data_IF_458900958497
#
_entry.id   IF_458900958497
#
_cell.length_a   1.000
_cell.length_b   1.000
_cell.length_c   1.000
_cell.angle_alpha   90.00
_cell.angle_beta   90.00
_cell.angle_gamma   90.00
#
_symmetry.space_group_name_H-M   'P 1'
#
loop_
_entity.id
_entity.type
_entity.pdbx_description
1 polymer ?
#
# COMPACT_ATOMS: atom_id res chain seq x y z
N UNK A 1 -49.11 -34.88 -1.57
CA UNK A 1 -48.75 -33.55 -2.20
C UNK A 1 -48.58 -32.17 -1.54
N UNK A 2 -49.54 -31.98 -0.53
CA UNK A 2 -49.72 -30.86 0.07
C UNK A 2 -48.25 -29.73 0.81
N UNK A 3 -47.92 -31.01 1.90
CA UNK A 3 -46.62 -30.93 2.86
C UNK A 3 -45.95 -30.84 1.42
N UNK A 4 -45.88 -31.42 0.92
CA UNK A 4 -43.82 -31.32 -0.11
C UNK A 4 -44.33 -30.06 -0.70
N UNK A 5 -45.44 -29.13 -1.61
CA UNK A 5 -45.66 -27.61 -2.33
C UNK A 5 -45.11 -26.75 -1.29
N UNK A 6 -45.56 -27.13 0.16
CA UNK A 6 -45.19 -26.04 1.46
C UNK A 6 -43.58 -26.07 2.09
N UNK A 7 -43.43 -27.41 1.44
CA UNK A 7 -41.46 -27.06 1.89
C UNK A 7 -41.09 -26.67 0.71
N UNK A 8 -41.17 -26.68 -0.85
CA UNK A 8 -40.81 -26.64 -1.73
C UNK A 8 -40.93 -24.64 -1.63
N UNK A 9 -42.24 -23.61 -1.13
CA UNK A 9 -41.97 -22.34 -0.98
C UNK A 9 -41.33 -22.06 0.04
N UNK A 10 -41.41 -22.62 1.42
CA UNK A 10 -40.50 -22.31 2.71
C UNK A 10 -38.85 -22.45 2.02
N UNK A 11 -38.61 -23.45 1.03
CA UNK A 11 -37.37 -23.58 0.26
C UNK A 11 -36.69 -22.40 -0.38
N UNK A 12 -38.07 -22.12 -0.80
CA UNK A 12 -37.62 -21.06 -2.28
C UNK A 12 -37.24 -19.40 -1.62
N UNK A 13 -38.34 -19.14 -0.40
CA UNK A 13 -38.06 -18.51 0.47
C UNK A 13 -37.16 -18.17 1.45
N UNK A 14 -36.49 -19.37 1.79
CA UNK A 14 -35.07 -19.57 2.02
C UNK A 14 -33.95 -18.91 1.08
N UNK A 15 -33.69 -19.48 0.04
CA UNK A 15 -33.03 -19.14 -1.17
C UNK A 15 -33.00 -17.86 -1.25
N UNK A 16 -34.12 -17.10 -1.61
CA UNK A 16 -34.24 -14.97 -1.72
C UNK A 16 -33.83 -14.97 -0.93
N UNK A 17 -34.36 -15.12 0.77
CA UNK A 17 -33.62 -14.47 1.62
C UNK A 17 -31.97 -14.62 2.00
N UNK A 18 -31.22 -15.53 1.89
CA UNK A 18 -29.88 -16.19 1.75
C UNK A 18 -29.10 -15.07 0.61
N UNK A 19 -29.77 -15.04 -0.28
CA UNK A 19 -29.44 -14.08 -1.61
C UNK A 19 -29.16 -13.00 -1.58
N UNK A 20 -30.27 -12.17 -0.87
CA UNK A 20 -30.49 -10.71 -0.36
C UNK A 20 -29.43 -10.79 0.72
N UNK A 21 -29.07 -11.62 1.18
CA UNK A 21 -28.25 -11.05 2.43
C UNK A 21 -26.83 -11.16 1.76
N UNK A 22 -26.63 -12.04 1.30
CA UNK A 22 -25.49 -12.14 0.37
C UNK A 22 -24.82 -11.22 -0.61
N UNK A 23 -25.77 -10.72 -0.94
CA UNK A 23 -25.94 -8.96 -1.93
C UNK A 23 -25.80 -7.96 -1.11
N UNK A 24 -26.24 -7.38 -0.09
CA UNK A 24 -25.82 -6.95 1.22
C UNK A 24 -24.58 -7.23 1.70
N UNK A 25 -24.27 -7.59 1.74
CA UNK A 25 -23.12 -8.15 3.04
C UNK A 25 -21.32 -7.77 2.07
N UNK A 26 -21.90 -8.43 0.77
CA UNK A 26 -21.28 -7.84 -0.69
C UNK A 26 -21.11 -6.80 -1.13
N UNK A 27 -21.74 -6.00 -1.29
CA UNK A 27 -21.98 -4.34 -1.19
C UNK A 27 -21.49 -3.63 0.19
N UNK A 28 -21.78 -3.91 1.15
CA UNK A 28 -20.93 -3.30 1.89
C UNK A 28 -19.71 -3.55 2.28
N UNK A 29 -19.31 -5.20 2.06
CA UNK A 29 -17.43 -4.96 1.85
C UNK A 29 -17.23 -4.39 0.68
N UNK A 30 -17.66 -4.07 -0.53
CA UNK A 30 -16.98 -3.08 -1.21
C UNK A 30 -17.00 -2.41 -1.14
N UNK A 31 -18.59 -1.08 -0.47
CA UNK A 31 -18.02 -0.12 0.17
C UNK A 31 -17.22 0.43 1.42
N UNK A 32 -17.15 -0.90 2.20
CA UNK A 32 -15.80 -0.21 2.97
C UNK A 32 -14.63 -0.56 2.56
N UNK A 33 -14.03 -1.37 1.63
CA UNK A 33 -12.87 -0.93 0.64
C UNK A 33 -12.24 -0.41 -0.56
N UNK A 34 -13.72 0.46 -0.66
CA UNK A 34 -13.45 1.45 -1.00
C UNK A 34 -12.77 2.45 -0.40
N UNK A 35 -13.99 3.05 0.79
CA UNK A 35 -13.41 3.75 1.87
C UNK A 35 -11.72 3.43 2.19
N UNK A 36 -11.44 2.05 2.50
CA UNK A 36 -9.99 2.04 2.85
C UNK A 36 -9.32 2.25 1.72
N UNK A 37 -9.42 2.08 0.30
CA UNK A 37 -8.46 2.22 -0.81
C UNK A 37 -8.29 3.37 -0.70
N UNK A 38 -9.19 4.54 -1.02
CA UNK A 38 -8.82 5.69 -0.87
C UNK A 38 -8.29 6.46 0.47
N UNK A 39 -8.51 5.37 1.66
CA UNK A 39 -7.22 6.25 2.74
C UNK A 39 -5.88 5.84 2.45
N UNK A 40 -5.51 4.67 2.10
CA UNK A 40 -4.45 4.15 1.92
C UNK A 40 -3.65 4.93 0.41
N UNK A 41 -4.44 5.61 -0.39
CA UNK A 41 -4.03 6.14 -1.45
C UNK A 41 -3.95 7.56 -1.17
N UNK A 42 -4.62 8.22 -0.32
CA UNK A 42 -4.39 9.79 0.41
C UNK A 42 -3.05 9.51 1.55
N UNK A 43 -2.94 8.90 1.85
CA UNK A 43 -2.11 8.52 2.68
C UNK A 43 -0.74 8.63 2.17
N UNK A 44 -0.70 7.87 0.91
CA UNK A 44 0.61 7.73 -0.17
C UNK A 44 0.87 8.95 -1.19
N UNK A 45 -0.62 9.71 -0.80
CA UNK A 45 -0.10 10.91 -1.78
C UNK A 45 0.77 12.09 -0.64
N UNK A 46 -0.15 12.08 0.53
CA UNK A 46 0.50 12.44 1.49
C UNK A 46 1.85 12.31 1.62
N UNK A 47 2.22 11.85 2.13
CA UNK A 47 3.88 11.06 2.29
C UNK A 47 4.40 11.48 0.86
N UNK A 48 4.19 11.42 -0.63
CA UNK A 48 4.83 11.84 -1.87
C UNK A 48 4.71 13.44 -1.65
N UNK A 49 3.90 13.56 -1.45
CA UNK A 49 4.42 15.14 -1.29
C UNK A 49 5.35 15.82 -0.67
N UNK A 50 4.97 15.09 0.55
CA UNK A 50 6.05 15.70 2.04
C UNK A 50 7.66 15.12 1.35
N UNK A 51 7.65 14.15 0.35
CA UNK A 51 8.97 13.20 -0.34
C UNK A 51 9.58 14.61 -0.93
N UNK A 52 8.95 14.70 -1.93
CA UNK A 52 8.43 15.82 -3.10
C UNK A 52 9.34 17.50 -2.55
N UNK A 53 8.81 17.70 -1.10
CA UNK A 53 8.87 19.04 -0.93
C UNK A 53 10.23 18.87 -0.28
N UNK A 54 10.53 17.65 0.29
CA UNK A 54 12.09 17.77 0.94
C UNK A 54 13.14 17.44 -0.63
N UNK A 55 12.54 16.77 -1.43
CA UNK A 55 13.89 16.79 -2.90
C UNK A 55 13.73 17.77 -3.41
N UNK A 56 12.68 18.80 -3.45
CA UNK A 56 12.89 20.42 -4.20
C UNK A 56 13.28 21.21 -3.11
N UNK A 57 13.46 21.15 -1.96
CA UNK A 57 14.16 22.08 -0.41
C UNK A 57 15.92 21.63 -1.15
N UNK A 58 16.06 19.81 -1.14
CA UNK A 58 17.13 19.88 -1.26
C UNK A 58 18.12 20.76 -2.43
N UNK A 59 17.15 20.36 -3.58
CA UNK A 59 17.54 20.86 -4.88
C UNK A 59 18.07 22.83 -4.69
N UNK A 60 16.86 23.58 -3.65
CA UNK A 60 17.06 24.78 -3.80
C UNK A 60 18.40 25.36 -3.49
N UNK A 61 18.83 24.30 -1.88
CA UNK A 61 20.13 24.86 -1.19
C UNK A 61 21.52 24.16 -2.01
N UNK A 62 21.36 23.92 -3.00
CA UNK A 62 22.51 23.54 -4.21
C UNK A 62 23.27 22.59 -2.78
N UNK A 63 22.69 21.60 -2.25
CA UNK A 63 23.15 20.56 -1.44
C UNK A 63 23.36 19.29 -2.07
N UNK A 64 23.01 19.06 -3.61
CA UNK A 64 22.96 17.95 -4.00
C UNK A 64 24.08 18.12 -5.29
N UNK A 65 24.88 16.89 -5.08
CA UNK A 65 26.15 16.86 -6.35
C UNK A 65 24.91 15.80 -7.75
N UNK A 66 25.80 16.57 -9.01
CA UNK A 66 25.07 15.73 -10.22
C UNK A 66 24.47 14.32 -9.77
N UNK A 67 25.01 13.68 -8.98
CA UNK A 67 24.76 11.94 -8.89
C UNK A 67 23.20 12.13 -8.45
N UNK A 68 22.87 12.78 -7.19
CA UNK A 68 21.88 13.46 -6.20
C UNK A 68 20.49 13.47 -7.28
N UNK A 69 21.15 14.29 -8.06
CA UNK A 69 20.23 15.64 -9.06
C UNK A 69 19.56 14.50 -9.90
N UNK A 70 20.28 13.33 -10.25
CA UNK A 70 19.99 12.33 -11.30
C UNK A 70 18.64 12.00 -10.77
N UNK A 71 18.94 11.27 -9.27
CA UNK A 71 17.88 10.62 -8.71
C UNK A 71 16.23 11.07 -8.15
N UNK A 72 17.32 12.53 -7.58
CA UNK A 72 15.60 13.35 -7.96
C UNK A 72 14.90 13.82 -8.98
N UNK A 73 15.46 14.16 -10.34
CA UNK A 73 15.05 13.87 -11.62
C UNK A 73 13.99 12.76 -11.87
N UNK A 74 14.59 12.01 -11.66
CA UNK A 74 14.56 10.09 -11.88
C UNK A 74 13.35 9.86 -10.85
N UNK A 75 13.14 10.71 -9.98
CA UNK A 75 11.77 10.39 -8.86
C UNK A 75 10.75 11.45 -9.05
N UNK A 76 10.78 12.29 -9.93
CA UNK A 76 10.13 13.77 -10.30
C UNK A 76 8.73 12.78 -11.52
N UNK A 77 9.51 11.77 -12.21
CA UNK A 77 8.30 11.01 -13.09
C UNK A 77 7.70 9.88 -12.23
N UNK A 78 7.88 9.86 -11.13
CA UNK A 78 6.92 9.61 -10.40
C UNK A 78 6.03 10.04 -9.07
N UNK A 79 5.93 11.17 -9.32
CA UNK A 79 4.91 12.43 -8.93
C UNK A 79 3.59 11.91 -8.57
N UNK A 80 3.24 11.44 -9.60
CA UNK A 80 1.49 11.22 -9.58
C UNK A 80 1.34 9.73 -9.60
N UNK A 81 2.24 8.65 -9.43
CA UNK A 81 1.96 7.56 -8.76
C UNK A 81 0.72 7.65 -7.85
N UNK A 82 0.12 6.73 -7.91
CA UNK A 82 -1.25 6.26 -7.16
C UNK A 82 -0.78 5.38 -5.81
N UNK A 83 0.16 4.56 -6.41
CA UNK A 83 1.04 3.83 -5.52
C UNK A 83 2.21 3.69 -5.03
N UNK A 84 2.61 3.41 -3.81
CA UNK A 84 4.73 2.99 -3.60
C UNK A 84 5.32 1.74 -5.02
N UNK A 85 5.87 2.36 -5.58
CA UNK A 85 7.00 1.04 -6.53
C UNK A 85 8.42 0.96 -6.19
N UNK A 86 9.18 -0.09 -6.10
CA UNK A 86 10.35 -0.25 -5.76
C UNK A 86 11.37 0.91 -6.12
N UNK A 87 11.04 0.99 -7.70
CA UNK A 87 11.90 2.47 -8.40
C UNK A 87 11.65 3.73 -7.53
N UNK A 88 10.95 4.25 -6.97
CA UNK A 88 10.57 5.70 -5.83
C UNK A 88 11.58 5.32 -4.65
N UNK A 89 11.47 3.70 -4.02
CA UNK A 89 12.21 3.64 -2.96
C UNK A 89 14.19 3.40 -3.02
N UNK A 90 14.16 3.21 -4.41
CA UNK A 90 15.82 2.85 -4.65
C UNK A 90 16.21 4.73 -4.84
N UNK A 91 15.59 5.77 -5.40
CA UNK A 91 15.63 6.81 -5.82
C UNK A 91 15.96 7.71 -4.22
N UNK A 92 15.10 7.02 -3.24
CA UNK A 92 14.72 7.69 -2.17
C UNK A 92 15.99 7.60 -1.21
N UNK A 93 16.57 5.89 -1.29
CA UNK A 93 17.83 5.52 -0.67
C UNK A 93 18.71 6.35 -0.81
N UNK A 94 19.41 6.57 -2.53
CA UNK A 94 20.31 7.42 -3.16
C UNK A 94 20.37 8.40 -2.48
N UNK A 95 19.06 9.43 -2.44
CA UNK A 95 18.97 10.77 -2.14
C UNK A 95 19.20 10.91 -0.41
N UNK A 96 18.57 9.93 0.32
CA UNK A 96 18.64 10.56 1.97
C UNK A 96 20.00 9.55 2.46
N UNK A 97 20.90 8.14 1.40
CA UNK A 97 22.41 8.26 1.89
C UNK A 97 23.04 9.28 1.91
N UNK A 98 23.03 10.26 0.73
CA UNK A 98 23.78 11.53 0.93
C UNK A 98 23.40 12.80 1.29
N UNK A 99 21.91 12.84 1.55
CA UNK A 99 21.47 14.11 1.92
C UNK A 99 21.51 14.23 3.73
N UNK A 100 22.63 14.09 4.63
CA UNK A 100 22.80 14.02 5.96
C UNK A 100 22.13 14.80 7.11
N UNK A 101 21.68 16.33 6.37
CA UNK A 101 21.22 17.12 6.72
C UNK A 101 19.90 17.69 7.01
N UNK A 102 18.60 16.93 7.68
CA UNK A 102 17.10 17.85 8.08
C UNK A 102 16.46 16.55 9.39
N UNK A 103 17.01 16.66 10.42
CA UNK A 103 16.33 15.89 11.48
C UNK A 103 15.00 16.58 11.36
N UNK A 104 14.78 17.59 11.40
CA UNK A 104 13.23 17.53 11.61
C UNK A 104 12.08 17.16 10.27
N UNK A 105 12.59 17.05 9.00
CA UNK A 105 12.16 16.67 7.46
C UNK A 105 11.64 14.80 7.94
N UNK A 106 13.08 14.52 8.35
CA UNK A 106 12.99 12.92 8.40
C UNK A 106 12.13 12.53 9.41
N UNK A 107 11.73 13.02 11.01
CA UNK A 107 10.91 12.60 11.84
C UNK A 107 9.68 12.73 11.51
N UNK A 108 9.52 13.69 10.65
CA UNK A 108 7.94 14.35 9.69
C UNK A 108 8.01 13.08 8.84
N UNK A 109 8.35 12.77 8.11
CA UNK A 109 8.55 11.86 6.98
C UNK A 109 8.72 10.36 7.72
N UNK A 110 8.86 10.41 8.63
CA UNK A 110 9.24 8.38 9.08
C UNK A 110 7.75 8.80 9.80
N UNK A 111 7.13 9.49 10.35
CA UNK A 111 5.62 9.63 10.76
C UNK A 111 4.59 9.12 9.91
N UNK A 112 5.10 9.77 8.37
CA UNK A 112 4.20 9.81 7.00
C UNK A 112 4.28 7.91 6.79
N UNK A 113 5.52 7.85 6.58
CA UNK A 113 5.81 6.26 6.19
C UNK A 113 5.23 5.46 7.49
N UNK A 114 4.84 5.75 8.58
CA UNK A 114 4.52 4.66 9.70
C UNK A 114 3.10 4.58 9.36
N UNK A 115 2.33 5.67 9.47
CA UNK A 115 1.20 6.51 8.57
C UNK A 115 0.44 5.42 8.00
N UNK A 116 1.32 5.31 6.48
CA UNK A 116 1.21 4.70 5.52
C UNK A 116 1.21 3.16 5.23
N UNK A 117 1.88 3.04 5.79
CA UNK A 117 2.61 1.53 6.13
C UNK A 117 1.46 0.80 7.16
N UNK A 118 0.70 1.22 8.51
CA UNK A 118 -0.14 0.77 8.77
C UNK A 118 -1.46 1.12 8.27
N UNK A 119 -2.08 1.77 7.40
CA UNK A 119 -3.34 1.95 6.47
C UNK A 119 -2.91 0.73 5.53
N UNK A 120 -2.31 0.53 4.73
CA UNK A 120 -1.45 -0.24 4.10
C UNK A 120 -1.42 -1.49 4.61
N UNK A 121 -1.03 -2.07 5.91
CA UNK A 121 -1.62 -3.23 6.63
C UNK A 121 -2.53 -3.53 6.85
N UNK A 122 -3.39 -2.54 7.59
CA UNK A 122 -4.83 -2.90 7.50
C UNK A 122 -5.67 -2.75 6.74
N UNK A 123 -5.84 -2.20 5.53
CA UNK A 123 -6.27 -2.85 4.16
C UNK A 123 -5.95 -4.31 4.01
N UNK A 124 -4.92 -4.72 3.79
CA UNK A 124 -4.23 -6.07 2.94
C UNK A 124 -4.48 -7.33 3.70
N UNK A 125 -4.44 -6.71 5.36
CA UNK A 125 -4.91 -7.78 6.58
C UNK A 125 -6.41 -7.98 6.65
N UNK A 126 -7.26 -6.81 6.23
CA UNK A 126 -8.60 -7.06 6.18
C UNK A 126 -8.82 -7.77 4.96
N UNK A 127 -8.27 -7.18 3.89
CA UNK A 127 -8.94 -7.56 2.47
C UNK A 127 -8.45 -9.21 2.02
N UNK A 128 -7.77 -10.16 3.14
CA UNK A 128 -7.07 -11.41 2.86
C UNK A 128 -8.08 -12.36 3.90
N UNK A 129 -8.76 -11.49 5.02
CA UNK A 129 -9.98 -12.03 5.86
C UNK A 129 -10.88 -12.55 4.97
N UNK A 130 -11.52 -13.70 6.16
CA UNK A 130 -12.95 -14.18 5.81
C UNK A 130 -14.02 -13.27 6.09
N UNK A 131 -15.31 -13.12 4.84
CA UNK A 131 -15.26 -13.30 3.88
C UNK A 131 -14.92 -12.24 3.06
N UNK A 132 -14.19 -11.60 3.30
CA UNK A 132 -13.92 -10.12 2.07
C UNK A 132 -13.23 -10.91 1.01
N UNK A 133 -12.08 -11.83 1.02
CA UNK A 133 -11.79 -12.17 -0.24
C UNK A 133 -12.34 -12.75 -1.33
N UNK A 134 -13.74 -13.43 -0.94
CA UNK A 134 -14.74 -14.06 -1.42
C UNK A 134 -15.40 -12.78 -1.91
N UNK A 135 -15.78 -11.90 -1.37
CA UNK A 135 -16.57 -10.77 -1.75
C UNK A 135 -15.63 -9.95 -2.63
N UNK A 136 -14.51 -9.89 -2.48
CA UNK A 136 -13.86 -8.63 -2.98
C UNK A 136 -13.30 -9.60 -4.70
N UNK A 137 -12.84 -10.61 -4.80
CA UNK A 137 -12.91 -11.30 -5.94
C UNK A 137 -13.71 -11.04 -7.39
N UNK A 138 -12.38 -10.68 -8.14
CA UNK A 138 -13.40 -9.62 -9.56
C UNK A 138 -13.48 -8.02 -9.42
N UNK A 139 -13.16 -7.40 -8.06
CA UNK A 139 -13.53 -5.91 -8.40
C UNK A 139 -11.80 -5.77 -8.06
N UNK A 140 -11.82 -4.33 -8.33
CA UNK A 140 -10.54 -3.23 -8.46
C UNK A 140 -10.10 -3.33 -6.78
N UNK A 141 -10.82 -3.78 -6.24
CA UNK A 141 -10.12 -3.81 -4.48
C UNK A 141 -9.26 -4.82 -4.36
N UNK A 142 -9.49 -5.70 -5.18
CA UNK A 142 -8.61 -7.27 -4.87
C UNK A 142 -7.17 -7.30 -5.34
N UNK A 143 -5.94 -6.13 -4.91
CA UNK A 143 -5.01 -5.83 -4.84
C UNK A 143 -4.04 -5.87 -3.70
N UNK A 144 -3.17 -5.86 -3.45
CA UNK A 144 -2.37 -5.59 -2.16
C UNK A 144 -1.55 -4.54 -2.47
N UNK A 145 -1.18 -3.68 -1.33
CA UNK A 145 -0.69 -2.20 -1.09
C UNK A 145 0.80 -2.66 -0.87
N UNK A 146 1.99 -2.23 -1.43
CA UNK A 146 3.14 -2.24 -1.21
C UNK A 146 3.43 -1.64 -0.37
N UNK A 147 4.16 -1.83 0.92
CA UNK A 147 4.73 -0.92 2.05
C UNK A 147 6.10 -0.39 1.53
N UNK A 148 6.63 0.85 2.14
CA UNK A 148 7.05 1.90 1.61
C UNK A 148 8.32 1.78 3.15
N UNK A 149 9.77 1.22 2.63
CA UNK A 149 10.62 0.66 4.46
C UNK A 149 11.74 1.88 4.12
N UNK A 150 11.66 3.02 3.76
CA UNK A 150 12.97 3.97 4.08
C UNK A 150 12.81 4.70 5.31
N UNK A 151 13.71 4.64 6.17
CA UNK A 151 13.56 4.99 7.61
C UNK A 151 14.35 6.29 7.05
N UNK A 152 14.24 7.72 6.86
CA UNK A 152 14.64 8.79 7.05
C UNK A 152 16.02 8.82 7.69
N UNK A 153 17.25 9.29 7.31
CA UNK A 153 18.39 9.57 8.88
C UNK A 153 18.96 8.69 9.13
N UNK A 154 18.69 7.24 9.02
CA UNK A 154 19.18 6.36 9.68
C UNK A 154 19.65 5.24 7.83
N UNK A 155 20.52 4.87 8.48
CA UNK A 155 21.57 3.25 7.55
C UNK A 155 20.42 2.94 6.98
N UNK A 156 19.77 3.04 5.81
CA UNK A 156 19.03 1.93 5.45
C UNK A 156 19.33 0.39 4.48
N UNK A 157 18.51 -0.30 4.30
CA UNK A 157 19.28 -1.56 3.35
C UNK A 157 18.90 -0.76 1.69
N UNK A 158 19.70 -1.33 0.80
CA UNK A 158 19.04 -0.96 -0.48
C UNK A 158 17.71 -1.89 -0.81
N UNK A 159 16.99 -0.95 -1.47
CA UNK A 159 15.01 -1.78 -1.13
C UNK A 159 15.46 -2.79 -2.65
N UNK A 160 16.48 -2.74 -3.29
CA UNK A 160 16.25 -3.82 -4.61
C UNK A 160 16.77 -5.25 -3.91
N UNK A 161 17.85 -5.19 -3.23
CA UNK A 161 18.76 -6.16 -2.38
C UNK A 161 17.39 -6.86 -1.14
N UNK A 162 16.60 -6.18 -0.46
CA UNK A 162 16.13 -6.89 0.29
C UNK A 162 14.84 -7.28 -0.22
N UNK A 163 14.05 -6.79 -1.64
CA UNK A 163 13.20 -7.06 -2.39
C UNK A 163 13.51 -8.32 -3.21
N UNK A 164 14.60 -9.02 -3.59
CA UNK A 164 15.57 -10.26 -3.92
C UNK A 164 15.32 -11.57 -2.44
N UNK A 165 15.83 -10.49 -1.65
CA UNK A 165 15.52 -11.33 0.18
C UNK A 165 14.26 -11.97 0.20
N UNK A 166 13.24 -11.12 -0.36
CA UNK A 166 12.47 -11.51 0.59
C UNK A 166 11.53 -12.06 -0.59
N UNK A 167 12.02 -11.92 -1.91
CA UNK A 167 11.37 -13.12 -2.90
C UNK A 167 12.13 -14.35 -2.81
N UNK A 168 13.42 -14.71 -2.35
CA UNK A 168 13.98 -16.02 -2.41
C UNK A 168 13.56 -16.22 -0.90
N UNK A 169 12.99 -15.96 -0.08
CA UNK A 169 12.61 -16.42 0.99
C UNK A 169 11.19 -16.94 1.00
N UNK A 170 10.25 -16.30 -0.13
CA UNK A 170 9.17 -16.69 -0.38
C UNK A 170 9.14 -17.68 -1.29
N UNK A 171 10.32 -17.91 -2.28
CA UNK A 171 10.39 -19.19 -2.96
C UNK A 171 11.14 -20.62 -2.58
N UNK A 172 11.85 -20.43 -1.52
CA UNK A 172 12.58 -21.06 -0.82
C UNK A 172 12.79 -21.20 0.54
N UNK A 173 11.80 -20.81 1.20
CA UNK A 173 11.82 -20.53 2.76
C UNK A 173 12.88 -20.13 3.35
N UNK A 174 14.02 -20.30 2.62
CA UNK A 174 15.50 -20.14 3.47
C UNK A 174 15.40 -18.26 3.34
N UNK A 175 15.88 -17.64 4.64
CA UNK A 175 16.72 -16.32 5.02
C UNK A 175 18.20 -16.24 4.34
N UNK A 176 18.45 -15.93 3.45
CA UNK A 176 19.80 -15.46 3.10
C UNK A 176 20.46 -14.13 3.75
N UNK A 177 21.35 -14.42 4.94
CA UNK A 177 21.77 -13.74 5.26
C UNK A 177 22.58 -13.01 4.51
#
# INVERSE_FOLDING_TARGET
MKTLKGCLISLFIFFIFCFSITYCIKYFTIKSFENKYDEVNKSWIHLLTNINDKNAYLYKKSLLNDSINFYVERNNIYKETTQNNIKIQENEFYIDKYSHDTDSINSLLNSLVKDYNNKAKNYNFSRQSFPNFLFLKGSIYNFTFKYYYINYGEINENPLIREERVNNFIETGVLNE
#
